data_IF_945138458850
#
_entry.id   IF_945138458850
#
_cell.length_a   1.000
_cell.length_b   1.000
_cell.length_c   1.000
_cell.angle_alpha   90.00
_cell.angle_beta   90.00
_cell.angle_gamma   90.00
#
_symmetry.space_group_name_H-M   'P 1'
#
loop_
_entity.id
_entity.type
_entity.pdbx_description
1 polymer ?
#
# COMPACT_ATOMS: atom_id res chain seq x y z
N UNK A 1 -64.76 40.30 3.51
CA UNK A 1 -64.19 40.30 4.29
C UNK A 1 -63.49 39.04 5.11
N UNK A 2 -62.52 39.13 5.63
CA UNK A 2 -61.67 38.07 5.86
C UNK A 2 -61.80 37.86 6.62
N UNK A 3 -62.13 36.71 7.84
CA UNK A 3 -61.26 35.80 9.08
C UNK A 3 -61.31 34.68 8.91
N UNK A 4 -59.59 34.78 8.98
CA UNK A 4 -58.87 33.21 8.69
C UNK A 4 -58.63 32.46 10.36
N UNK A 5 -59.13 31.38 10.89
CA UNK A 5 -58.62 30.61 12.22
C UNK A 5 -57.37 30.39 11.82
N UNK A 6 -56.71 29.90 13.11
CA UNK A 6 -55.32 29.49 12.95
C UNK A 6 -55.79 28.24 13.65
N UNK A 7 -54.79 27.05 12.78
CA UNK A 7 -54.24 25.91 13.36
C UNK A 7 -54.90 25.06 14.04
N UNK A 8 -54.63 23.37 14.31
CA UNK A 8 -52.61 22.97 14.63
C UNK A 8 -52.84 21.57 13.45
N UNK A 9 -51.25 21.56 13.34
CA UNK A 9 -50.46 20.55 13.28
C UNK A 9 -50.70 19.49 13.71
N UNK A 10 -51.14 17.92 13.11
CA UNK A 10 -49.73 16.85 13.92
C UNK A 10 -49.20 16.65 12.45
N UNK A 11 -48.15 15.98 12.80
CA UNK A 11 -46.88 14.89 12.44
C UNK A 11 -48.19 13.14 13.08
N UNK A 12 -48.30 12.87 11.74
CA UNK A 12 -48.48 11.06 11.96
C UNK A 12 -48.65 10.53 10.72
N UNK A 13 -48.22 10.18 10.25
CA UNK A 13 -48.35 9.77 8.23
C UNK A 13 -48.05 8.96 8.17
N UNK A 14 -47.80 7.34 8.20
CA UNK A 14 -46.78 6.63 7.91
C UNK A 14 -46.76 7.01 6.08
N UNK A 15 -45.13 6.71 5.56
CA UNK A 15 -44.58 6.87 4.34
C UNK A 15 -45.25 5.70 3.78
N UNK A 16 -46.29 5.55 2.37
CA UNK A 16 -46.56 4.76 1.56
C UNK A 16 -45.29 3.54 1.41
N UNK A 17 -45.50 2.43 1.36
CA UNK A 17 -44.68 1.11 0.96
C UNK A 17 -44.50 1.48 -0.40
N UNK A 18 -43.24 0.93 -0.45
CA UNK A 18 -42.33 1.01 -1.85
C UNK A 18 -42.95 -0.50 -2.83
N UNK A 19 -43.01 -0.06 -3.95
CA UNK A 19 -43.08 -1.18 -4.98
C UNK A 19 -41.96 -2.06 -5.02
N UNK A 20 -42.27 -3.53 -4.83
CA UNK A 20 -41.96 -4.79 -5.23
C UNK A 20 -40.85 -4.64 -6.55
N UNK A 21 -39.63 -4.69 -6.13
CA UNK A 21 -38.46 -4.79 -7.26
C UNK A 21 -38.82 -6.21 -7.93
N UNK A 22 -38.58 -6.04 -9.69
CA UNK A 22 -38.49 -7.46 -9.82
C UNK A 22 -37.36 -8.20 -9.57
N UNK A 23 -37.96 -9.49 -9.63
CA UNK A 23 -36.95 -10.41 -9.21
C UNK A 23 -35.72 -10.50 -10.27
N UNK A 24 -34.32 -10.51 -10.08
CA UNK A 24 -33.41 -11.28 -11.26
C UNK A 24 -32.91 -12.37 -11.00
N UNK A 25 -32.88 -12.96 -12.47
CA UNK A 25 -32.87 -14.43 -12.08
C UNK A 25 -31.40 -14.73 -11.58
N UNK A 26 -30.74 -15.69 -11.41
CA UNK A 26 -29.43 -16.40 -11.14
C UNK A 26 -28.49 -16.61 -12.31
N UNK A 27 -27.28 -15.91 -12.17
CA UNK A 27 -26.68 -16.45 -13.72
C UNK A 27 -26.44 -17.73 -13.64
N UNK A 28 -26.57 -18.43 -14.95
CA UNK A 28 -26.08 -19.95 -15.59
C UNK A 28 -24.60 -20.59 -15.24
N UNK A 29 -23.71 -21.12 -14.64
CA UNK A 29 -22.86 -21.61 -14.82
C UNK A 29 -21.56 -21.49 -15.85
N UNK A 30 -20.81 -21.10 -16.09
CA UNK A 30 -19.98 -20.71 -17.32
C UNK A 30 -19.22 -21.91 -17.52
N UNK A 31 -19.08 -22.82 -18.72
CA UNK A 31 -18.46 -24.01 -19.07
C UNK A 31 -17.43 -23.47 -19.07
N UNK A 32 -16.50 -24.77 -18.12
CA UNK A 32 -15.44 -24.70 -18.61
C UNK A 32 -14.44 -25.57 -19.42
N UNK A 33 -13.70 -24.85 -20.80
CA UNK A 33 -13.55 -25.48 -21.97
C UNK A 33 -12.08 -26.15 -21.69
N UNK A 34 -12.29 -27.97 -21.72
CA UNK A 34 -10.75 -28.43 -21.36
C UNK A 34 -10.09 -27.80 -22.75
N UNK A 35 -8.59 -28.29 -23.01
CA UNK A 35 -7.71 -28.19 -23.65
C UNK A 35 -7.60 -29.67 -24.70
N UNK A 36 -7.22 -29.27 -25.72
CA UNK A 36 -6.66 -30.42 -26.81
C UNK A 36 -5.95 -29.71 -28.01
N UNK A 37 -5.52 -30.51 -28.74
CA UNK A 37 -4.26 -29.76 -29.17
C UNK A 37 -4.48 -29.92 -30.42
N UNK A 38 -3.62 -29.33 -31.31
CA UNK A 38 -3.37 -29.22 -32.98
C UNK A 38 -1.61 -28.20 -33.34
N UNK A 39 -0.50 -29.04 -33.23
CA UNK A 39 -0.49 -29.61 -34.62
C UNK A 39 0.79 -28.50 -35.41
N UNK A 40 2.14 -28.72 -35.36
CA UNK A 40 2.67 -28.13 -36.10
C UNK A 40 3.07 -28.86 -37.14
N UNK A 41 3.46 -28.12 -38.53
CA UNK A 41 3.92 -28.80 -39.39
C UNK A 41 4.17 -27.04 -40.96
N UNK A 42 5.32 -27.26 -41.06
CA UNK A 42 5.47 -27.84 -42.22
C UNK A 42 6.98 -27.15 -42.75
N UNK A 43 8.13 -27.53 -43.56
CA UNK A 43 9.30 -28.06 -43.63
C UNK A 43 10.55 -27.87 -44.45
N UNK A 44 11.35 -27.99 -43.93
CA UNK A 44 12.55 -27.53 -45.05
C UNK A 44 13.96 -28.50 -45.75
N UNK A 45 13.58 -28.79 -46.52
CA UNK A 45 14.39 -29.12 -46.88
C UNK A 45 15.93 -30.04 -47.20
N UNK A 46 15.85 -31.51 -47.45
CA UNK A 46 17.32 -31.95 -47.97
C UNK A 46 17.58 -32.23 -49.24
N UNK A 47 18.65 -32.20 -49.60
CA UNK A 47 19.80 -33.32 -49.94
C UNK A 47 21.25 -33.43 -50.19
N UNK A 48 21.88 -34.67 -49.35
CA UNK A 48 22.95 -35.20 -50.30
C UNK A 48 23.14 -36.55 -49.65
N UNK A 49 24.12 -37.39 -50.45
CA UNK A 49 24.08 -38.77 -51.51
C UNK A 49 24.55 -39.84 -50.39
N UNK A 50 23.74 -41.20 -50.69
CA UNK A 50 24.80 -42.10 -50.89
C UNK A 50 25.63 -43.14 -50.01
N UNK A 51 25.22 -44.31 -49.75
CA UNK A 51 26.43 -45.66 -49.35
C UNK A 51 26.60 -46.00 -47.83
N UNK A 52 26.17 -47.07 -47.86
CA UNK A 52 26.54 -48.41 -47.60
C UNK A 52 25.61 -49.54 -46.12
N UNK A 53 25.48 -50.84 -46.29
CA UNK A 53 24.87 -51.71 -45.51
C UNK A 53 26.30 -52.02 -44.97
N UNK A 54 26.66 -52.79 -43.69
CA UNK A 54 25.92 -53.81 -42.92
C UNK A 54 26.00 -53.89 -41.33
N UNK A 55 26.23 -54.53 -40.56
CA UNK A 55 25.23 -56.33 -40.48
C UNK A 55 24.78 -56.79 -38.92
N UNK A 56 23.54 -57.65 -38.51
CA UNK A 56 23.16 -58.26 -38.06
C UNK A 56 23.75 -58.36 -36.01
N UNK A 57 22.77 -58.72 -35.63
CA UNK A 57 22.28 -58.70 -34.21
C UNK A 57 23.45 -59.46 -33.43
N UNK A 58 24.06 -59.58 -32.42
CA UNK A 58 24.14 -60.07 -30.97
C UNK A 58 23.69 -59.93 -29.62
N UNK A 59 23.57 -61.05 -29.02
CA UNK A 59 22.95 -61.43 -28.20
C UNK A 59 22.82 -60.59 -26.26
N UNK A 60 22.12 -60.29 -25.76
CA UNK A 60 22.33 -59.87 -24.60
C UNK A 60 22.79 -60.68 -23.16
N UNK A 61 23.88 -60.30 -22.35
CA UNK A 61 23.78 -60.89 -21.02
C UNK A 61 23.44 -60.79 -20.06
N UNK A 62 22.68 -62.27 -19.75
CA UNK A 62 21.34 -62.45 -18.40
C UNK A 62 22.40 -61.94 -17.16
N UNK A 63 21.81 -60.41 -16.19
CA UNK A 63 22.08 -60.48 -15.31
C UNK A 63 22.02 -60.91 -13.84
N UNK A 64 22.99 -61.35 -13.13
CA UNK A 64 22.25 -62.03 -11.76
C UNK A 64 21.86 -60.98 -10.88
N UNK A 65 20.95 -61.78 -9.57
CA UNK A 65 20.59 -60.45 -8.54
C UNK A 65 21.64 -59.93 -7.71
N UNK A 66 22.16 -59.12 -7.22
CA UNK A 66 22.90 -58.54 -6.74
C UNK A 66 22.15 -58.38 -5.67
N UNK A 67 22.19 -58.97 -3.97
CA UNK A 67 21.72 -58.78 -3.05
C UNK A 67 21.71 -57.70 -1.74
N UNK A 68 20.46 -57.25 -1.53
CA UNK A 68 20.77 -55.56 -0.99
C UNK A 68 21.47 -55.34 0.03
N UNK A 69 22.49 -56.15 0.85
CA UNK A 69 23.08 -56.31 1.90
C UNK A 69 24.38 -55.32 2.25
N UNK A 70 25.16 -54.62 0.70
CA UNK A 70 25.46 -53.41 1.22
C UNK A 70 24.96 -52.07 1.54
N UNK A 71 24.00 -51.65 1.45
CA UNK A 71 22.99 -50.76 0.95
C UNK A 71 22.19 -50.72 2.89
N UNK A 72 22.17 -52.04 3.54
CA UNK A 72 21.51 -51.60 4.82
C UNK A 72 22.44 -51.51 5.52
N UNK A 73 23.59 -52.10 5.50
CA UNK A 73 24.58 -51.49 6.22
C UNK A 73 24.82 -50.25 6.24
N UNK A 74 25.06 -49.38 5.36
CA UNK A 74 25.39 -47.86 4.79
C UNK A 74 24.63 -47.08 5.35
N UNK A 75 23.58 -47.73 5.23
CA UNK A 75 22.01 -46.92 5.98
C UNK A 75 21.90 -47.34 7.40
N UNK A 76 22.10 -48.10 7.81
CA UNK A 76 22.60 -48.64 9.64
C UNK A 76 23.51 -47.44 10.10
N UNK A 77 24.88 -47.66 9.59
CA UNK A 77 25.44 -46.99 10.12
C UNK A 77 25.47 -45.98 9.68
N UNK A 78 24.85 -45.01 9.13
CA UNK A 78 24.81 -43.52 8.88
C UNK A 78 23.90 -43.39 10.06
N UNK A 79 22.72 -43.89 10.72
CA UNK A 79 21.61 -44.07 11.71
C UNK A 79 22.17 -44.47 12.96
N UNK A 80 23.06 -45.34 13.08
CA UNK A 80 23.80 -45.25 14.70
C UNK A 80 24.81 -44.15 14.83
N UNK A 81 25.53 -43.47 13.69
CA UNK A 81 26.54 -42.44 13.52
C UNK A 81 25.71 -41.47 13.83
N UNK A 82 24.69 -40.82 13.58
CA UNK A 82 24.23 -39.93 14.16
C UNK A 82 23.78 -39.90 15.42
N UNK A 83 23.03 -41.11 16.15
CA UNK A 83 21.96 -40.96 17.06
C UNK A 83 23.40 -40.91 18.20
N UNK A 84 24.84 -41.89 17.88
CA UNK A 84 26.16 -41.86 18.54
C UNK A 84 26.60 -40.58 18.82
N UNK A 85 26.57 -39.75 17.44
CA UNK A 85 27.02 -38.32 17.43
C UNK A 85 26.67 -37.51 18.41
N UNK A 86 25.07 -37.71 18.06
CA UNK A 86 24.02 -36.80 18.62
C UNK A 86 24.48 -37.04 20.30
N UNK A 87 24.32 -38.41 21.26
CA UNK A 87 24.02 -38.21 22.48
C UNK A 87 25.36 -37.79 22.97
N UNK A 88 26.67 -37.80 22.06
CA UNK A 88 28.11 -37.52 22.81
C UNK A 88 27.96 -36.02 22.48
N UNK A 89 27.29 -35.08 21.70
CA UNK A 89 27.61 -33.71 21.32
C UNK A 89 25.94 -33.00 22.24
N UNK A 90 25.60 -34.21 22.30
CA UNK A 90 24.72 -33.50 24.00
C UNK A 90 25.20 -33.33 25.37
N UNK A 91 25.51 -34.96 25.68
CA UNK A 91 26.34 -35.26 26.93
C UNK A 91 27.83 -34.13 26.97
N UNK A 92 28.06 -33.27 25.64
CA UNK A 92 28.86 -32.54 25.89
C UNK A 92 28.34 -30.96 26.11
N UNK A 93 27.54 -30.85 25.49
CA UNK A 93 26.98 -29.12 25.84
C UNK A 93 26.26 -29.67 27.35
N UNK A 94 25.74 -30.83 27.32
CA UNK A 94 25.17 -30.63 28.81
C UNK A 94 25.91 -30.56 30.29
N UNK A 95 27.03 -30.98 29.65
CA UNK A 95 28.34 -30.54 30.73
C UNK A 95 28.90 -29.10 30.66
N UNK A 96 28.42 -28.68 29.90
CA UNK A 96 29.11 -27.53 29.73
C UNK A 96 28.77 -26.48 31.05
N UNK A 97 29.68 -26.20 32.28
CA UNK A 97 29.04 -24.84 33.29
C UNK A 97 28.13 -24.26 32.75
N UNK A 98 27.05 -23.60 33.17
CA UNK A 98 26.42 -22.46 32.65
C UNK A 98 27.15 -21.55 32.77
N UNK A 99 27.16 -21.25 31.59
CA UNK A 99 27.89 -19.37 31.25
C UNK A 99 27.28 -18.18 31.73
N UNK A 100 28.03 -17.80 33.12
CA UNK A 100 27.61 -16.62 33.86
C UNK A 100 26.82 -15.59 33.03
N UNK A 101 25.44 -15.00 33.01
CA UNK A 101 25.27 -13.99 32.21
C UNK A 101 25.51 -13.21 32.41
N UNK A 102 26.33 -12.29 31.33
CA UNK A 102 26.86 -10.22 31.82
C UNK A 102 25.81 -10.31 32.90
N UNK A 103 26.28 -9.31 33.95
CA UNK A 103 26.12 -8.98 34.84
C UNK A 103 24.85 -7.51 33.87
N UNK A 104 23.92 -7.52 34.77
CA UNK A 104 22.88 -6.64 34.08
C UNK A 104 23.56 -4.99 34.41
N UNK A 105 24.14 -4.67 33.84
CA UNK A 105 24.07 -2.97 33.69
C UNK A 105 23.48 -2.29 33.12
N UNK A 106 21.98 -2.60 33.34
CA UNK A 106 21.32 -1.82 32.79
C UNK A 106 20.97 -0.75 34.42
N UNK A 107 21.49 0.39 34.27
CA UNK A 107 21.38 1.91 35.19
C UNK A 107 19.93 1.60 35.60
N UNK A 108 19.31 1.19 36.89
CA UNK A 108 18.05 1.48 37.51
C UNK A 108 17.83 2.54 36.92
N UNK A 109 16.48 2.76 36.29
CA UNK A 109 15.58 4.21 35.98
C UNK A 109 15.32 4.83 37.25
N UNK A 110 16.24 5.89 37.25
CA UNK A 110 16.24 7.04 38.30
C UNK A 110 14.90 7.30 38.54
N UNK A 111 14.21 7.10 39.62
CA UNK A 111 13.19 8.11 39.94
C UNK A 111 13.47 9.37 40.96
N UNK A 112 12.26 9.86 40.41
CA UNK A 112 12.44 11.25 41.33
C UNK A 112 11.81 11.29 42.49
N UNK A 113 13.00 11.28 43.40
CA UNK A 113 12.38 10.99 44.88
C UNK A 113 11.10 11.90 45.89
N UNK A 114 10.12 12.56 44.77
CA UNK A 114 9.49 13.47 44.88
C UNK A 114 8.15 13.23 43.89
N UNK A 115 7.13 14.41 44.23
CA UNK A 115 5.64 13.68 43.66
C UNK A 115 6.46 14.75 42.26
N UNK A 116 6.26 14.40 40.72
CA UNK A 116 6.94 15.37 39.82
C UNK A 116 5.69 16.39 39.71
N UNK A 117 5.85 17.65 39.71
CA UNK A 117 5.13 18.60 39.27
C UNK A 117 4.62 18.65 38.27
N UNK A 118 3.33 17.99 38.23
CA UNK A 118 2.62 17.93 36.89
C UNK A 118 2.70 19.09 35.75
N UNK A 119 2.96 20.38 36.41
CA UNK A 119 2.51 21.80 35.53
C UNK A 119 4.46 21.99 34.86
N UNK A 120 5.56 21.79 36.10
CA UNK A 120 6.75 21.45 35.03
C UNK A 120 7.26 20.35 34.25
N UNK A 121 6.40 19.17 34.14
CA UNK A 121 6.57 18.10 33.47
C UNK A 121 5.50 18.09 32.46
N UNK A 122 4.44 18.92 32.27
CA UNK A 122 3.00 19.11 31.43
C UNK A 122 4.39 20.30 30.37
N UNK A 123 4.70 21.38 30.74
CA UNK A 123 5.44 22.65 30.05
C UNK A 123 7.05 21.97 29.64
N UNK A 124 7.12 21.25 30.04
CA UNK A 124 9.05 19.79 29.91
C UNK A 124 8.64 18.88 28.17
N UNK A 125 7.01 18.78 28.99
CA UNK A 125 6.68 17.38 27.53
C UNK A 125 6.18 18.44 26.10
N UNK A 126 7.05 17.43 24.98
CA UNK A 126 6.90 17.71 23.37
C UNK A 126 5.68 18.65 23.04
N UNK A 127 5.88 19.40 22.52
CA UNK A 127 4.41 20.18 22.23
C UNK A 127 4.07 19.37 21.27
N UNK A 128 2.51 19.51 21.59
CA UNK A 128 1.65 18.50 20.87
C UNK A 128 1.80 18.79 19.25
N UNK A 129 1.57 17.87 18.14
CA UNK A 129 1.80 18.15 17.04
C UNK A 129 0.83 18.60 16.55
N UNK A 130 0.68 20.26 15.51
CA UNK A 130 -0.40 20.30 15.28
C UNK A 130 -1.49 19.62 14.56
N UNK A 131 -0.96 18.41 14.07
CA UNK A 131 -1.54 17.58 13.47
C UNK A 131 -2.82 16.78 14.12
N UNK A 132 -2.45 17.01 15.32
CA UNK A 132 -3.74 16.66 16.34
C UNK A 132 -5.51 17.34 16.37
N UNK A 133 -4.98 18.06 16.02
CA UNK A 133 -6.34 19.45 15.72
C UNK A 133 -6.83 19.51 14.61
N UNK A 134 -7.12 20.65 13.94
CA UNK A 134 -8.16 20.86 12.82
C UNK A 134 -7.43 20.71 11.34
N UNK A 135 -7.10 19.63 10.60
CA UNK A 135 -6.70 19.43 9.43
C UNK A 135 -6.85 20.51 8.43
N UNK A 136 -8.17 20.97 8.51
CA UNK A 136 -8.28 22.06 7.64
C UNK A 136 -7.23 23.35 7.67
N UNK A 137 -6.92 23.70 8.90
CA UNK A 137 -5.66 24.85 9.54
C UNK A 137 -4.38 24.74 9.22
N UNK A 138 -4.32 23.51 8.78
CA UNK A 138 -3.09 23.02 8.53
C UNK A 138 -2.65 23.20 6.60
N UNK A 139 -4.07 22.81 5.96
CA UNK A 139 -3.63 23.18 4.40
C UNK A 139 -3.49 24.22 3.99
N UNK A 140 -2.89 24.38 3.04
CA UNK A 140 -2.55 25.47 2.26
C UNK A 140 -3.86 26.16 1.75
N UNK A 141 -3.75 27.65 1.59
CA UNK A 141 -5.27 28.35 0.70
C UNK A 141 -4.48 28.15 -1.13
N UNK A 142 -5.61 27.93 -1.90
CA UNK A 142 -5.45 28.04 -3.37
C UNK A 142 -4.84 29.76 -3.14
N UNK A 143 -3.88 29.60 -3.70
CA UNK A 143 -2.92 30.71 -4.88
C UNK A 143 -4.13 31.72 -5.47
N UNK A 144 -3.58 33.24 -5.28
CA UNK A 144 -4.74 33.69 -6.24
C UNK A 144 -4.94 33.77 -7.20
N UNK A 145 -5.99 33.53 -8.14
CA UNK A 145 -6.07 33.93 -9.58
C UNK A 145 -6.60 32.11 -9.72
N UNK A 146 -6.74 31.09 -8.48
CA UNK A 146 -7.26 30.08 -8.88
C UNK A 146 -8.65 29.93 -9.19
N UNK A 147 -9.05 28.98 -10.08
CA UNK A 147 -10.69 28.26 -10.24
C UNK A 147 -10.81 27.00 -9.27
N UNK A 148 -12.04 27.08 -9.71
CA UNK A 148 -12.64 25.52 -8.54
C UNK A 148 -12.12 24.67 -9.39
N UNK A 149 -11.91 23.19 -9.36
CA UNK A 149 -11.88 22.14 -10.22
C UNK A 149 -13.26 21.48 -10.18
N UNK A 150 -14.09 21.71 -10.89
CA UNK A 150 -15.63 20.79 -10.64
C UNK A 150 -15.97 21.11 -9.90
N UNK A 151 -16.76 19.62 -8.99
CA UNK A 151 -17.27 19.89 -7.88
C UNK A 151 -16.40 19.81 -6.65
N UNK A 152 -14.98 20.07 -6.74
CA UNK A 152 -14.30 19.28 -5.99
C UNK A 152 -14.15 20.75 -5.01
N UNK A 153 -13.26 20.50 -3.59
CA UNK A 153 -13.67 21.29 -2.63
C UNK A 153 -12.30 22.67 -3.39
N UNK A 154 -12.66 23.58 -3.25
CA UNK A 154 -11.78 24.80 -3.52
C UNK A 154 -11.82 25.78 -2.34
N UNK A 155 -12.03 25.11 -0.79
CA UNK A 155 -11.42 25.61 0.30
C UNK A 155 -11.18 24.87 1.06
N UNK A 156 -10.29 24.66 2.10
CA UNK A 156 -10.04 23.62 2.73
C UNK A 156 -11.03 22.99 3.71
N UNK A 157 -11.50 21.62 3.20
CA UNK A 157 -12.62 21.26 2.98
C UNK A 157 -12.62 19.60 4.14
N UNK A 158 -12.87 19.00 5.03
CA UNK A 158 -13.10 17.73 5.02
C UNK A 158 -13.63 16.96 4.23
N UNK A 159 -12.67 15.58 3.95
CA UNK A 159 -13.22 14.37 2.82
C UNK A 159 -13.63 13.26 3.89
N UNK A 160 -14.62 12.54 3.10
CA UNK A 160 -14.88 11.18 3.62
C UNK A 160 -13.35 10.06 3.10
N UNK A 161 -13.54 9.16 3.25
CA UNK A 161 -12.79 7.77 2.84
C UNK A 161 -13.04 7.28 1.69
N UNK A 162 -14.89 7.45 1.48
CA UNK A 162 -15.56 7.07 -0.17
C UNK A 162 -14.30 8.58 -1.00
N UNK A 163 -14.79 9.52 -0.54
CA UNK A 163 -14.55 10.57 -1.71
C UNK A 163 -13.23 10.80 -2.35
N UNK A 164 -12.41 10.72 -1.04
CA UNK A 164 -10.38 9.89 -1.47
C UNK A 164 -10.15 8.86 -1.94
N UNK A 165 -11.29 7.76 -1.82
CA UNK A 165 -11.03 6.81 -2.97
C UNK A 165 -11.37 6.82 -4.64
N UNK A 166 -12.48 7.86 -4.87
CA UNK A 166 -13.23 8.16 -5.98
C UNK A 166 -11.67 8.68 -6.62
N UNK A 167 -10.59 9.47 -6.13
CA UNK A 167 -9.75 10.23 -7.29
C UNK A 167 -9.03 9.18 -7.71
N UNK A 168 -9.58 7.57 -7.67
CA UNK A 168 -8.32 6.74 -7.92
C UNK A 168 -9.30 6.23 -8.85
N UNK A 169 -8.94 5.07 -10.20
CA UNK A 169 -10.00 4.55 -11.08
C UNK A 169 -10.17 3.08 -10.38
N UNK A 170 -8.96 3.00 -9.11
CA UNK A 170 -9.55 1.98 -8.81
C UNK A 170 -9.56 1.81 -7.10
N UNK A 171 -10.93 2.65 -6.71
CA UNK A 171 -11.95 3.19 -5.69
C UNK A 171 -11.90 2.38 -5.18
N UNK A 172 -12.73 1.20 -5.51
CA UNK A 172 -12.62 -0.21 -4.30
C UNK A 172 -11.94 -0.59 -3.86
N UNK A 173 -10.34 -0.42 -4.56
CA UNK A 173 -9.22 -1.20 -3.67
C UNK A 173 -8.69 -0.12 -2.68
N UNK A 174 -8.89 1.15 -3.07
CA UNK A 174 -8.07 2.64 -2.42
C UNK A 174 -9.03 2.60 -1.15
N UNK A 175 -10.60 2.26 -0.98
CA UNK A 175 -11.25 2.58 -0.31
C UNK A 175 -10.91 0.76 0.99
N UNK A 176 -10.93 -0.08 0.71
CA UNK A 176 -10.03 -1.18 1.11
C UNK A 176 -8.89 -1.05 1.69
N UNK A 177 -8.10 -0.72 1.23
CA UNK A 177 -7.06 -0.44 1.41
C UNK A 177 -7.20 1.02 2.72
N UNK A 178 -6.95 1.91 2.20
CA UNK A 178 -7.74 2.66 3.41
C UNK A 178 -7.98 2.76 4.89
N UNK A 179 -9.52 1.73 4.55
CA UNK A 179 -9.78 1.17 5.74
C UNK A 179 -8.92 -0.29 6.67
N UNK A 180 -8.70 -0.79 6.12
CA UNK A 180 -7.33 -2.00 6.23
C UNK A 180 -5.55 -0.96 7.15
N UNK A 181 -5.59 0.50 6.74
CA UNK A 181 -4.90 0.91 6.97
C UNK A 181 -5.08 1.86 8.41
N UNK A 182 -6.39 1.84 8.82
CA UNK A 182 -7.03 2.31 9.95
C UNK A 182 -7.51 3.71 9.64
N UNK A 183 -7.36 4.34 8.45
CA UNK A 183 -7.86 5.36 8.36
C UNK A 183 -8.78 6.38 9.42
N UNK A 184 -8.20 7.77 9.45
CA UNK A 184 -9.19 8.58 10.14
C UNK A 184 -9.89 9.30 9.63
N UNK A 185 -9.38 10.25 9.33
CA UNK A 185 -9.74 11.45 8.79
C UNK A 185 -9.18 12.10 7.30
N UNK A 186 -9.21 12.46 6.83
CA UNK A 186 -8.83 13.54 5.64
C UNK A 186 -9.01 15.21 5.44
N UNK A 187 -8.09 15.89 5.35
CA UNK A 187 -9.13 16.78 4.89
C UNK A 187 -8.00 17.41 3.28
N UNK A 188 -8.93 18.17 2.46
CA UNK A 188 -8.51 18.60 1.24
C UNK A 188 -8.85 19.79 0.50
N UNK A 189 -8.43 20.28 -0.22
CA UNK A 189 -8.19 21.48 -1.11
C UNK A 189 -7.78 21.69 -2.58
N UNK A 190 -8.63 21.88 -3.71
CA UNK A 190 -8.67 21.47 -5.03
C UNK A 190 -8.53 22.96 -5.57
N UNK A 191 -8.00 23.31 -6.65
CA UNK A 191 -7.53 24.07 -7.53
C UNK A 191 -7.31 23.68 -8.77
N UNK A 192 -7.92 24.87 -9.86
CA UNK A 192 -7.03 25.09 -10.77
C UNK A 192 -6.36 26.61 -11.37
N UNK A 193 -5.33 26.25 -11.51
CA UNK A 193 -4.73 27.39 -12.21
C UNK A 193 -3.41 27.07 -13.07
N UNK A 194 -3.27 28.25 -13.91
CA UNK A 194 -2.59 28.01 -15.64
C UNK A 194 -2.65 26.44 -16.00
N UNK A 195 -3.83 26.22 -16.51
CA UNK A 195 -3.83 25.15 -17.04
C UNK A 195 -3.67 23.54 -16.14
N UNK A 196 -2.88 23.54 -15.13
CA UNK A 196 -3.03 22.29 -13.68
C UNK A 196 -3.90 22.49 -13.39
N UNK A 197 -4.08 21.03 -12.88
CA UNK A 197 -5.17 20.82 -11.73
C UNK A 197 -4.15 20.18 -10.35
N UNK A 198 -5.03 21.11 -9.33
CA UNK A 198 -3.11 20.59 -7.83
C UNK A 198 -4.81 20.35 -7.11
N UNK A 199 -4.39 19.39 -6.28
CA UNK A 199 -5.20 18.62 -5.51
C UNK A 199 -4.20 18.41 -3.92
N UNK A 200 -4.12 18.67 -2.96
CA UNK A 200 -3.37 18.69 -1.67
C UNK A 200 -4.34 18.34 -0.66
N UNK A 201 -4.15 16.91 -0.35
CA UNK A 201 -4.51 16.21 0.76
C UNK A 201 -3.82 16.39 1.80
N UNK A 202 -4.34 16.05 3.09
CA UNK A 202 -3.65 15.25 4.53
C UNK A 202 -4.60 14.51 5.25
N UNK A 203 -3.97 12.96 4.94
CA UNK A 203 -4.83 12.25 5.50
C UNK A 203 -3.92 11.82 6.79
N UNK A 204 -4.87 11.60 7.57
CA UNK A 204 -4.54 10.95 8.71
C UNK A 204 -4.81 9.39 9.60
N UNK A 205 -4.01 8.59 9.80
CA UNK A 205 -4.21 7.45 10.08
C UNK A 205 -4.02 6.91 11.84
N UNK A 206 -4.14 5.93 12.10
CA UNK A 206 -4.01 5.82 13.58
C UNK A 206 -2.09 5.55 14.11
N UNK A 207 -2.08 5.84 15.08
CA UNK A 207 -1.00 5.84 15.56
C UNK A 207 -0.41 4.65 14.84
N UNK A 208 -0.52 3.35 15.06
CA UNK A 208 0.03 2.46 14.82
C UNK A 208 0.77 2.17 13.93
N UNK A 209 -0.13 2.57 12.41
CA UNK A 209 -0.45 2.79 11.33
C UNK A 209 0.56 3.50 10.75
N UNK A 210 1.00 4.88 11.74
CA UNK A 210 1.34 5.88 10.73
C UNK A 210 2.61 5.63 10.15
N UNK A 211 3.88 4.57 10.00
CA UNK A 211 4.81 4.08 9.05
C UNK A 211 4.64 3.84 7.81
N UNK A 212 3.41 3.23 7.84
CA UNK A 212 2.65 3.22 6.09
C UNK A 212 2.77 4.11 5.13
N UNK A 213 2.76 5.57 5.77
CA UNK A 213 2.43 6.76 4.79
C UNK A 213 3.74 6.40 3.77
N UNK A 214 5.13 6.00 4.56
CA UNK A 214 6.07 5.18 3.53
C UNK A 214 5.56 4.34 2.21
N UNK A 215 4.71 3.34 2.82
CA UNK A 215 4.10 2.21 1.74
C UNK A 215 3.21 2.91 0.86
N UNK A 216 2.72 3.86 0.91
CA UNK A 216 2.08 5.15 -0.01
C UNK A 216 3.24 5.76 -1.37
N UNK A 217 4.26 5.66 -0.70
CA UNK A 217 5.43 6.23 -1.28
C UNK A 217 6.35 5.05 -2.08
N UNK A 218 6.36 3.87 -1.44
CA UNK A 218 6.79 2.53 -2.09
C UNK A 218 6.74 2.31 -3.66
N UNK A 219 5.92 2.76 -4.18
CA UNK A 219 6.36 2.91 -5.77
C UNK A 219 6.56 3.82 -6.78
N UNK A 220 7.39 5.41 -5.68
CA UNK A 220 7.57 6.32 -6.17
C UNK A 220 9.28 6.63 -6.32
N UNK A 221 10.01 6.99 -6.80
CA UNK A 221 11.37 7.56 -6.74
C UNK A 221 11.40 9.06 -6.44
N UNK A 222 10.92 9.26 -5.42
CA UNK A 222 10.65 10.90 -4.87
C UNK A 222 12.35 11.19 -4.63
N UNK A 223 12.08 12.20 -5.30
CA UNK A 223 13.32 13.29 -4.69
C UNK A 223 13.18 14.36 -3.77
N UNK A 224 14.25 14.72 -2.92
CA UNK A 224 13.81 15.57 -1.82
C UNK A 224 13.02 17.11 -2.49
N UNK A 225 12.14 17.47 -1.34
CA UNK A 225 11.63 18.76 -1.95
C UNK A 225 12.52 19.84 -0.79
N UNK A 226 12.76 19.17 0.60
CA UNK A 226 13.11 20.01 1.82
C UNK A 226 13.95 18.98 2.54
N UNK A 227 14.83 19.89 3.11
CA UNK A 227 15.88 18.55 4.12
C UNK A 227 15.62 17.50 5.19
N UNK A 228 14.75 18.73 6.02
CA UNK A 228 13.71 18.04 7.05
C UNK A 228 12.66 17.34 7.10
N UNK A 229 11.94 17.33 5.68
CA UNK A 229 10.98 16.79 5.01
C UNK A 229 11.03 15.01 5.44
N UNK A 230 10.38 14.06 5.66
CA UNK A 230 10.54 12.50 5.29
C UNK A 230 9.44 12.35 4.24
N UNK A 231 9.64 12.63 3.48
CA UNK A 231 9.24 12.80 2.01
C UNK A 231 10.08 13.17 0.95
N UNK A 232 9.22 13.03 -0.10
CA UNK A 232 9.60 14.06 -1.39
C UNK A 232 8.75 14.35 -2.45
N UNK A 233 9.03 14.52 -3.65
CA UNK A 233 8.60 14.77 -5.30
C UNK A 233 9.06 13.64 -6.51
N UNK A 234 8.06 13.41 -7.42
CA UNK A 234 7.87 13.01 -8.90
C UNK A 234 7.37 13.73 -9.53
N UNK A 235 8.22 13.64 -10.87
CA UNK A 235 6.83 13.97 -11.99
C UNK A 235 7.57 12.90 -12.82
N UNK A 236 6.24 12.24 -13.37
CA UNK A 236 6.15 11.21 -14.22
C UNK A 236 6.22 11.66 -15.58
N UNK A 237 7.24 11.11 -16.58
CA UNK A 237 7.74 11.22 -17.76
C UNK A 237 6.80 11.33 -18.85
N UNK A 238 5.43 10.21 -18.23
CA UNK A 238 4.70 9.54 -19.37
C UNK A 238 3.05 10.16 -19.12
N UNK A 239 2.46 10.55 -19.73
CA UNK A 239 1.43 10.61 -19.97
C UNK A 239 -0.03 9.27 -19.26
N UNK A 240 -0.90 9.39 -17.96
CA UNK A 240 -1.93 8.69 -17.90
C UNK A 240 -3.33 8.93 -18.66
N UNK A 241 -4.19 8.23 -18.71
CA UNK A 241 -5.30 8.46 -18.99
C UNK A 241 -6.36 8.51 -17.79
N UNK A 242 -7.17 9.02 -17.59
CA UNK A 242 -7.94 9.22 -16.95
C UNK A 242 -9.31 8.25 -16.93
N UNK A 243 -9.82 7.68 -15.39
CA UNK A 243 -10.77 6.34 -15.44
C UNK A 243 -11.47 6.40 -16.63
N UNK A 244 -12.42 7.74 -16.57
CA UNK A 244 -13.77 8.20 -17.30
C UNK A 244 -13.41 8.56 -18.27
N UNK A 245 -12.60 9.11 -18.93
CA UNK A 245 -12.11 9.48 -20.20
C UNK A 245 -11.10 9.45 -21.00
N UNK A 246 -10.84 9.39 -22.30
CA UNK A 246 -9.58 9.11 -22.92
C UNK A 246 -8.95 9.98 -23.44
N UNK A 247 -9.02 10.77 -22.05
CA UNK A 247 -8.12 12.09 -22.15
C UNK A 247 -6.72 11.99 -21.62
N UNK A 248 -5.51 12.48 -22.05
CA UNK A 248 -4.52 12.11 -21.12
C UNK A 248 -3.91 13.55 -20.18
N UNK A 249 -3.22 12.71 -19.08
CA UNK A 249 -2.78 13.67 -18.26
C UNK A 249 -1.06 13.15 -18.18
N UNK A 250 -0.84 14.34 -17.41
CA UNK A 250 1.22 14.25 -16.36
C UNK A 250 0.56 14.27 -15.72
N UNK A 251 1.17 13.33 -14.73
CA UNK A 251 1.15 13.81 -13.00
C UNK A 251 2.68 13.80 -12.56
N UNK A 252 2.79 14.61 -11.86
CA UNK A 252 3.60 15.64 -10.27
C UNK A 252 2.75 14.86 -8.98
N UNK A 253 3.53 14.32 -8.56
CA UNK A 253 3.06 13.94 -6.75
C UNK A 253 4.35 14.17 -6.35
N UNK A 254 3.55 14.90 -4.50
CA UNK A 254 4.55 14.84 -3.83
C UNK A 254 4.18 14.14 -2.60
N UNK A 255 4.85 13.82 -1.57
CA UNK A 255 4.74 12.94 -0.52
C UNK A 255 5.43 13.21 0.90
N UNK A 256 4.87 13.31 1.76
CA UNK A 256 5.35 13.82 2.77
C UNK A 256 4.73 13.46 4.04
N UNK A 257 5.44 12.75 5.52
CA UNK A 257 5.12 12.58 6.52
C UNK A 257 5.59 13.03 7.66
N UNK A 258 4.73 13.84 8.74
CA UNK A 258 4.75 14.50 9.65
C UNK A 258 3.57 13.52 11.07
N UNK A 259 4.30 12.89 12.03
CA UNK A 259 3.71 11.82 12.94
C UNK A 259 2.35 11.10 12.33
N UNK A 260 1.61 10.94 12.46
CA UNK A 260 0.23 10.20 11.83
C UNK A 260 -0.54 10.93 10.90
N UNK A 261 0.17 11.99 10.68
CA UNK A 261 -0.60 12.82 9.39
C UNK A 261 0.54 12.71 7.55
N UNK A 262 -0.26 12.26 6.20
CA UNK A 262 0.65 12.02 5.40
C UNK A 262 0.12 13.32 4.86
N UNK A 263 1.04 14.36 3.93
CA UNK A 263 0.68 14.60 2.95
C UNK A 263 0.66 14.06 1.45
N UNK A 264 -0.34 14.58 0.61
CA UNK A 264 -0.08 13.98 -0.67
C UNK A 264 -0.27 15.27 -1.33
N UNK A 265 0.47 15.14 -2.26
CA UNK A 265 -0.46 16.33 -3.41
C UNK A 265 0.15 15.72 -4.63
N UNK A 266 -0.96 16.16 -5.76
CA UNK A 266 -1.02 15.87 -7.30
C UNK A 266 -1.54 17.46 -7.66
N UNK A 267 -0.38 16.97 -8.77
CA UNK A 267 -0.53 18.45 -9.66
C UNK A 267 -0.78 16.79 -11.25
N UNK A 268 -2.10 17.82 -11.67
CA UNK A 268 -1.80 17.08 -13.21
C UNK A 268 -2.30 18.56 -14.19
N UNK A 269 -1.20 18.22 -15.70
CA UNK A 269 -1.37 19.11 -16.60
C UNK A 269 -1.65 18.00 -17.95
N UNK A 270 -2.28 18.88 -18.90
CA UNK A 270 -2.44 18.44 -20.21
C UNK A 270 -0.76 18.43 -20.48
N UNK A 271 0.10 18.74 -20.57
CA UNK A 271 1.42 18.92 -21.02
C UNK A 271 2.03 18.57 -19.80
N UNK A 272 3.32 18.24 -20.00
CA UNK A 272 4.10 18.02 -18.83
C UNK A 272 4.32 18.97 -17.82
N UNK A 273 4.34 18.15 -16.14
CA UNK A 273 4.31 18.68 -15.51
C UNK A 273 5.91 19.97 -14.89
N UNK A 274 5.81 20.74 -14.56
CA UNK A 274 7.35 21.37 -14.08
C UNK A 274 7.59 20.75 -12.94
N UNK A 275 8.91 20.04 -12.62
CA UNK A 275 9.10 19.33 -11.33
C UNK A 275 9.32 20.91 -10.71
N UNK A 276 9.60 21.94 -10.47
CA UNK A 276 9.77 22.79 -9.78
C UNK A 276 8.43 23.41 -9.21
N UNK A 277 7.71 23.27 -10.05
CA UNK A 277 6.02 23.63 -9.23
C UNK A 277 5.72 23.09 -8.47
N UNK A 278 5.87 21.27 -8.67
CA UNK A 278 5.39 20.44 -7.91
C UNK A 278 6.33 20.42 -6.36
N UNK A 279 7.55 21.17 -6.35
CA UNK A 279 8.70 21.30 -5.47
C UNK A 279 7.92 22.34 -4.43
N UNK A 280 7.82 23.10 -5.12
CA UNK A 280 7.35 24.48 -4.58
C UNK A 280 5.97 24.27 -4.09
N UNK A 281 4.93 23.46 -4.39
CA UNK A 281 3.60 23.38 -3.53
C UNK A 281 3.63 22.61 -2.53
N UNK A 282 5.39 21.80 -2.86
CA UNK A 282 5.31 20.49 -1.48
C UNK A 282 6.07 21.26 -0.14
N UNK A 283 6.70 22.13 -0.98
CA UNK A 283 7.69 23.17 0.10
C UNK A 283 6.55 23.88 0.95
N UNK A 284 5.96 24.96 0.30
CA UNK A 284 4.81 25.87 0.86
C UNK A 284 3.78 24.88 1.89
N UNK A 285 3.18 23.39 1.53
CA UNK A 285 2.63 22.59 2.36
C UNK A 285 3.54 22.25 3.30
N UNK A 286 4.48 21.67 3.17
CA UNK A 286 5.15 21.18 4.53
C UNK A 286 5.98 22.10 5.55
N UNK A 287 5.68 23.16 5.07
CA UNK A 287 5.91 25.02 6.33
C UNK A 287 4.95 25.04 6.83
N UNK A 288 3.71 24.84 6.63
CA UNK A 288 2.63 25.09 7.36
C UNK A 288 2.19 23.37 8.50
N UNK A 289 2.76 22.23 7.98
CA UNK A 289 3.01 21.16 8.74
C UNK A 289 4.06 21.17 9.79
N UNK A 290 4.89 22.27 9.77
CA UNK A 290 6.34 22.02 10.71
C UNK A 290 6.33 23.26 11.64
#
# INVERSE_FOLDING_TARGET
MTTESVEPSPADAPPPAAPAAPAIPPPAPAAVPSPEPSAAETPTVVPAEASAFPPAEAPAPVRRPRRPRPVLLAVSGLVLGTVVGGAVGYAIQASRPPTPLPPIQVALPSYPAGPVDAAAAAAAAPKPLAIDGDLRKLLMTAPTGSTAWGDYPDSPSWISVGELSEHSGRSAEVFKSLNSKEFRRAAEIDWQKDGLKVRVSLIQYSVDRAAEAKSRASGYRLKPFADDANGGYQVDSQASYWADTTEQYYLGTALAQRGTVVMEIKVFGTQSVDPEVVKGIAKQQWERLV
#
